data_IF_720078783112
#
_entry.id   IF_720078783112
#
_cell.length_a   1.000
_cell.length_b   1.000
_cell.length_c   1.000
_cell.angle_alpha   90.00
_cell.angle_beta   90.00
_cell.angle_gamma   90.00
#
_symmetry.space_group_name_H-M   'P 1'
#
loop_
_entity.id
_entity.type
_entity.pdbx_description
1 polymer ?
#
# COMPACT_ATOMS: atom_id res chain seq x y z
N UNK A 1 5.81 2.75 -8.86
CA UNK A 1 5.49 1.59 -7.86
C UNK A 1 6.92 1.12 -8.15
N UNK A 2 7.45 0.94 -9.04
CA UNK A 2 9.48 0.86 -9.53
C UNK A 2 9.89 1.13 -8.69
N UNK A 3 9.75 2.81 -8.64
CA UNK A 3 10.91 3.67 -8.02
C UNK A 3 10.69 3.61 -6.65
N UNK A 4 9.50 2.70 -6.06
CA UNK A 4 9.39 2.58 -4.28
C UNK A 4 10.10 1.49 -3.87
N UNK A 5 10.27 0.52 -5.04
CA UNK A 5 10.53 -0.76 -4.39
C UNK A 5 12.45 -1.12 -5.15
N UNK A 6 12.80 -0.02 -5.97
CA UNK A 6 14.06 0.15 -6.53
C UNK A 6 15.02 0.69 -5.39
N UNK A 7 14.20 2.07 -4.88
CA UNK A 7 14.48 2.59 -4.01
C UNK A 7 14.74 2.11 -2.29
N UNK A 8 14.03 0.94 -2.61
CA UNK A 8 13.65 0.45 -0.49
C UNK A 8 14.68 -0.87 -0.93
N UNK A 9 15.24 -1.47 -2.20
CA UNK A 9 16.67 -2.20 -2.46
C UNK A 9 17.55 -1.36 -2.54
N UNK A 10 17.60 -0.13 -2.86
CA UNK A 10 19.05 0.43 -2.72
C UNK A 10 19.19 1.25 -1.76
N UNK A 11 18.47 1.91 -0.66
CA UNK A 11 18.55 2.22 0.59
C UNK A 11 18.59 1.36 1.76
N UNK A 12 19.71 0.48 1.74
CA UNK A 12 20.41 0.15 2.97
C UNK A 12 19.55 -0.24 4.13
N UNK A 13 18.96 -1.40 4.59
CA UNK A 13 18.52 -1.64 6.28
C UNK A 13 19.08 -0.67 7.59
N UNK A 14 20.52 -1.31 7.20
CA UNK A 14 21.08 -0.48 8.32
C UNK A 14 21.59 1.10 8.92
N UNK A 15 21.26 1.87 7.94
CA UNK A 15 20.72 3.18 8.54
C UNK A 15 19.76 3.32 8.89
N UNK A 16 18.15 2.81 9.00
CA UNK A 16 17.45 2.78 10.06
C UNK A 16 17.45 3.04 11.15
N UNK A 17 18.37 1.74 11.73
CA UNK A 17 18.25 1.60 12.88
C UNK A 17 19.38 2.64 13.66
N UNK A 18 19.26 3.55 12.93
CA UNK A 18 19.95 5.19 13.73
C UNK A 18 19.23 6.35 14.22
N UNK A 19 17.66 6.32 13.01
CA UNK A 19 17.07 7.27 13.47
C UNK A 19 16.42 7.12 14.09
N UNK A 20 16.42 8.21 15.08
CA UNK A 20 15.47 8.58 16.46
C UNK A 20 13.43 8.35 15.78
N UNK A 21 13.30 8.43 16.93
CA UNK A 21 11.26 8.08 16.64
C UNK A 21 10.58 8.60 15.64
N UNK A 22 11.12 9.51 15.00
CA UNK A 22 10.38 10.28 14.23
C UNK A 22 10.62 9.25 12.46
N UNK A 23 11.44 9.07 12.25
CA UNK A 23 11.56 8.22 10.66
C UNK A 23 10.93 6.80 11.02
N UNK A 24 10.88 6.04 12.24
CA UNK A 24 10.17 5.08 12.19
C UNK A 24 9.01 5.41 12.01
N UNK A 25 8.48 6.59 12.83
CA UNK A 25 6.73 6.71 12.35
C UNK A 25 6.44 7.19 11.12
N UNK A 26 7.20 7.52 10.55
CA UNK A 26 7.19 7.04 9.07
C UNK A 26 6.76 6.11 8.31
N UNK A 27 8.02 5.09 8.79
CA UNK A 27 8.13 3.94 7.43
C UNK A 27 7.01 3.05 7.97
N UNK A 28 6.68 3.13 9.58
CA UNK A 28 5.34 2.56 9.65
C UNK A 28 3.97 3.11 9.30
N UNK A 29 3.61 4.59 9.61
CA UNK A 29 2.52 4.85 8.36
C UNK A 29 2.91 5.12 7.20
N UNK A 30 3.91 4.55 6.40
CA UNK A 30 3.93 4.43 5.08
C UNK A 30 3.63 3.30 4.74
N UNK A 31 4.14 1.73 5.56
CA UNK A 31 3.96 0.87 5.42
C UNK A 31 2.52 0.42 5.44
N UNK A 32 1.92 1.08 6.57
CA UNK A 32 0.33 0.35 6.74
C UNK A 32 -0.27 1.12 5.58
N UNK A 33 0.18 2.69 5.27
CA UNK A 33 -0.97 2.89 3.72
C UNK A 33 -0.41 2.01 2.39
N UNK A 34 0.39 1.36 2.40
CA UNK A 34 0.84 0.87 1.17
C UNK A 34 -0.14 -0.08 1.68
N UNK A 35 0.57 -1.38 2.45
CA UNK A 35 -0.72 -2.23 2.53
C UNK A 35 -2.25 -2.27 2.83
N UNK A 36 -2.84 -1.43 3.34
CA UNK A 36 -4.08 -0.42 2.32
C UNK A 36 -4.85 -0.14 1.59
N UNK A 37 -3.72 0.27 0.32
CA UNK A 37 -3.63 0.01 -1.09
C UNK A 37 -3.69 -0.81 -1.61
N UNK A 38 -2.98 -1.77 -1.35
CA UNK A 38 -2.70 -3.15 -2.00
C UNK A 38 -4.14 -3.71 -1.65
N UNK A 39 -4.47 -4.23 -0.60
CA UNK A 39 -5.34 -4.74 -0.32
C UNK A 39 -7.25 -3.84 -0.64
N UNK A 40 -6.54 -2.72 -1.00
CA UNK A 40 -8.03 -2.36 -2.03
C UNK A 40 -7.74 -2.51 -3.49
N UNK A 41 -6.80 -2.57 -4.01
CA UNK A 41 -6.37 -2.80 -5.47
C UNK A 41 -6.62 -4.22 -5.40
N UNK A 42 -6.08 -5.43 -4.50
CA UNK A 42 -6.57 -6.48 -4.21
C UNK A 42 -8.33 -6.62 -4.67
N UNK A 43 -8.98 -6.33 -3.65
CA UNK A 43 -10.38 -6.69 -3.38
C UNK A 43 -11.23 -6.01 -4.33
N UNK A 44 -10.86 -4.54 -4.68
CA UNK A 44 -12.01 -4.11 -5.29
C UNK A 44 -12.10 -3.68 -7.18
N UNK A 45 -10.27 -4.39 -7.64
CA UNK A 45 -9.61 -3.98 -8.97
C UNK A 45 -9.39 -5.25 -9.25
N UNK A 46 -9.02 -6.29 -8.54
CA UNK A 46 -8.08 -7.65 -9.17
C UNK A 46 -9.03 -8.79 -8.95
N UNK A 47 -9.67 -8.91 -8.18
CA UNK A 47 -10.73 -9.65 -7.71
C UNK A 47 -11.84 -9.46 -8.31
N UNK A 48 -12.38 -8.27 -8.49
CA UNK A 48 -13.48 -7.83 -9.38
C UNK A 48 -13.72 -7.86 -10.51
N UNK A 49 -12.31 -7.76 -11.31
CA UNK A 49 -12.65 -7.56 -12.40
C UNK A 49 -11.96 -8.22 -13.26
N UNK A 50 -10.54 -8.64 -12.70
CA UNK A 50 -9.42 -9.53 -13.68
C UNK A 50 -8.97 -10.80 -13.13
N UNK A 51 -9.24 -11.57 -12.00
CA UNK A 51 -9.13 -12.76 -11.40
C UNK A 51 -10.23 -13.07 -10.49
N UNK A 52 -9.81 -14.01 -10.47
CA UNK A 52 -10.84 -14.79 -9.08
C UNK A 52 -9.43 -14.82 -8.13
N UNK A 53 -10.63 -15.25 -6.31
CA UNK A 53 -10.17 -15.34 -5.39
C UNK A 53 -8.77 -16.60 -5.11
N UNK A 54 -9.18 -17.46 -6.27
CA UNK A 54 -8.19 -18.92 -6.24
C UNK A 54 -7.33 -18.74 -7.16
N UNK A 55 -7.49 -17.82 -8.81
CA UNK A 55 -5.91 -17.44 -9.20
C UNK A 55 -4.99 -16.61 -8.33
N UNK A 56 -5.80 -15.47 -8.02
CA UNK A 56 -4.58 -14.95 -7.06
C UNK A 56 -4.02 -16.01 -5.76
N UNK A 57 -4.80 -16.72 -5.06
CA UNK A 57 -4.08 -17.67 -4.39
C UNK A 57 -2.90 -18.20 -4.50
N UNK A 58 -3.56 -18.56 -5.93
CA UNK A 58 -2.48 -19.71 -6.72
C UNK A 58 -0.93 -19.27 -7.26
N UNK A 59 -1.22 -17.47 -7.44
CA UNK A 59 -0.48 -16.64 -7.80
C UNK A 59 0.49 -16.62 -6.59
N UNK A 60 0.43 -16.81 -5.14
CA UNK A 60 0.90 -16.39 -3.83
C UNK A 60 0.14 -14.99 -3.49
N UNK A 61 -0.57 -14.56 -4.23
CA UNK A 61 -1.57 -12.76 -3.69
C UNK A 61 -2.45 -13.22 -2.98
N UNK A 62 -2.36 -13.89 -1.44
CA UNK A 62 -3.84 -14.38 -0.45
C UNK A 62 -4.07 -13.01 -0.27
N UNK A 63 -5.27 -12.69 0.44
CA UNK A 63 -5.68 -11.73 1.55
C UNK A 63 -4.73 -11.41 2.49
N UNK A 64 -4.77 -9.80 2.19
CA UNK A 64 -3.73 -9.20 2.95
C UNK A 64 -4.08 -9.30 4.62
N UNK A 65 -5.37 -9.60 5.06
CA UNK A 65 -5.97 -9.84 6.38
C UNK A 65 -4.79 -11.00 6.57
N UNK A 66 -4.34 -11.73 6.28
CA UNK A 66 -3.66 -13.33 6.47
C UNK A 66 -2.27 -13.09 7.22
N UNK A 67 -1.50 -11.81 6.65
CA UNK A 67 -0.52 -11.23 6.56
C UNK A 67 -0.28 -10.70 8.07
N UNK A 68 -1.66 -10.33 8.99
CA UNK A 68 -2.08 -9.55 10.52
C UNK A 68 -2.32 -10.81 11.28
N UNK A 69 -2.63 -11.91 10.89
CA UNK A 69 -3.31 -12.90 11.64
C UNK A 69 -4.80 -12.95 11.38
N UNK A 70 -5.28 -12.11 10.67
CA UNK A 70 -7.10 -12.10 10.29
C UNK A 70 -7.66 -11.16 10.14
N UNK A 71 -9.12 -11.00 10.10
CA UNK A 71 -9.41 -9.84 9.93
C UNK A 71 -9.68 -8.77 11.33
N UNK A 72 -9.71 -9.46 12.61
CA UNK A 72 -9.63 -8.34 13.42
C UNK A 72 -8.33 -7.61 13.72
N UNK A 73 -7.37 -8.29 13.38
CA UNK A 73 -5.66 -7.66 13.27
C UNK A 73 -5.33 -6.85 12.40
N UNK A 74 -6.62 -7.13 11.02
CA UNK A 74 -6.71 -5.87 10.25
C UNK A 74 -7.54 -4.53 10.33
N UNK A 75 -8.34 -5.18 11.31
CA UNK A 75 -8.71 -4.04 11.65
C UNK A 75 -8.47 -2.81 12.97
N UNK A 76 -7.33 -3.66 13.92
CA UNK A 76 -6.54 -2.73 14.37
C UNK A 76 -5.31 -2.17 13.53
N UNK A 77 -4.54 -2.29 12.45
CA UNK A 77 -3.98 -1.81 11.48
C UNK A 77 -4.67 -0.81 10.84
N UNK A 78 -6.20 -0.89 10.66
CA UNK A 78 -7.02 0.13 10.41
C UNK A 78 -7.05 1.63 11.00
N UNK A 79 -7.02 1.02 12.40
CA UNK A 79 -7.08 1.78 13.45
C UNK A 79 -5.81 2.82 13.66
N UNK A 80 -4.80 2.37 13.57
CA UNK A 80 -3.42 2.34 13.15
C UNK A 80 -3.05 3.78 12.11
N UNK A 81 -3.67 3.44 11.17
CA UNK A 81 -4.33 4.41 9.75
C UNK A 81 -4.91 5.14 10.02
N UNK A 82 -5.84 5.29 10.68
CA UNK A 82 -6.92 6.51 11.24
C UNK A 82 -5.76 7.30 11.93
N UNK A 83 -5.30 6.87 13.06
CA UNK A 83 -4.62 7.71 13.97
C UNK A 83 -3.54 8.51 12.83
N UNK A 84 -2.57 7.96 12.05
CA UNK A 84 -1.40 8.39 11.32
C UNK A 84 -2.34 9.76 10.49
N UNK A 85 -3.91 9.41 9.68
CA UNK A 85 -4.50 9.97 8.84
C UNK A 85 -4.93 11.02 9.97
N UNK A 86 -5.16 11.34 10.48
CA UNK A 86 -5.64 12.29 11.97
C UNK A 86 -4.33 13.30 12.70
N UNK A 87 -3.30 12.80 12.32
CA UNK A 87 -1.90 13.34 12.84
C UNK A 87 -2.10 13.99 11.26
N UNK A 88 -1.36 14.00 10.25
CA UNK A 88 -1.59 14.38 8.84
C UNK A 88 -2.44 15.57 8.83
N UNK A 89 -3.47 15.24 9.36
CA UNK A 89 -4.77 16.22 8.89
C UNK A 89 -5.13 17.15 9.93
N UNK A 90 -3.96 17.33 11.13
CA UNK A 90 -4.01 17.83 12.00
C UNK A 90 -3.34 19.36 11.49
N UNK A 91 -2.98 19.74 10.84
CA UNK A 91 -2.44 21.36 10.57
C UNK A 91 -3.89 22.40 10.42
N UNK A 92 -3.82 22.76 11.85
CA UNK A 92 -4.82 23.48 12.50
C UNK A 92 -6.29 23.22 12.72
N UNK A 93 -6.03 22.47 13.86
CA UNK A 93 -7.94 22.96 14.53
C UNK A 93 -8.27 24.34 14.51
N UNK A 94 -9.32 24.99 14.04
CA UNK A 94 -9.73 26.04 14.69
C UNK A 94 -9.70 25.65 16.78
N UNK A 95 -9.20 26.30 17.17
CA UNK A 95 -9.13 26.72 18.77
C UNK A 95 -9.55 25.41 19.84
N UNK A 96 -10.72 24.80 18.99
CA UNK A 96 -12.06 24.61 19.70
C UNK A 96 -12.24 22.84 19.37
N UNK A 97 -11.94 22.54 18.40
CA UNK A 97 -11.65 21.17 17.95
C UNK A 97 -10.40 19.65 17.65
N UNK A 98 -10.31 19.56 18.72
CA UNK A 98 -9.16 18.35 19.10
C UNK A 98 -9.91 17.22 18.19
N UNK A 99 -9.59 16.98 17.02
CA UNK A 99 -10.16 15.82 16.47
C UNK A 99 -9.58 14.74 16.67
N UNK A 100 -11.03 13.70 17.27
CA UNK A 100 -10.37 12.43 18.70
C UNK A 100 -8.64 12.04 17.84
N UNK A 101 -7.89 12.18 19.29
CA UNK A 101 -6.95 11.06 19.25
C UNK A 101 -7.41 10.14 19.77
N UNK A 102 -7.21 8.51 19.07
CA UNK A 102 -7.14 7.29 19.69
C UNK A 102 -6.43 7.38 21.07
N UNK A 103 -7.34 6.73 22.43
CA UNK A 103 -7.02 6.76 23.49
C UNK A 103 -5.56 5.93 23.48
N UNK A 104 -4.23 6.36 24.14
CA UNK A 104 -3.38 6.02 24.28
C UNK A 104 -3.24 4.38 24.27
N UNK A 105 -3.56 3.62 25.25
CA UNK A 105 -4.36 2.03 25.29
C UNK A 105 -5.03 1.28 23.99
N UNK A 106 -5.66 2.13 23.48
CA UNK A 106 -5.91 1.24 21.85
C UNK A 106 -5.30 1.56 21.34
N UNK A 107 -4.73 2.49 20.68
CA UNK A 107 -3.33 2.48 20.21
C UNK A 107 -1.97 1.57 20.55
N UNK A 108 -1.54 1.39 21.79
CA UNK A 108 -0.83 0.62 22.21
C UNK A 108 -1.43 -0.89 21.95
N UNK A 109 -2.51 -1.33 22.18
CA UNK A 109 -3.38 -2.32 21.45
C UNK A 109 -3.23 -2.42 20.53
N UNK A 110 -3.23 -1.87 19.38
CA UNK A 110 -3.01 -2.17 17.85
C UNK A 110 -2.13 -2.35 17.49
N UNK A 111 -1.10 -1.91 17.98
CA UNK A 111 0.67 -1.62 17.57
C UNK A 111 0.90 -3.13 17.93
N UNK A 112 0.60 -3.90 19.41
CA UNK A 112 0.67 -4.98 19.82
C UNK A 112 0.14 -6.54 18.73
N UNK A 113 -1.48 -6.12 18.25
CA UNK A 113 -2.51 -6.95 17.78
C UNK A 113 -1.53 -6.90 16.45
N UNK A 114 -1.67 -5.82 15.56
CA UNK A 114 -0.18 -5.96 14.04
C UNK A 114 0.97 -6.70 14.14
N UNK A 115 1.80 -6.91 15.40
CA UNK A 115 3.25 -6.81 15.43
C UNK A 115 3.98 -5.77 14.82
N UNK A 116 3.09 -4.90 14.77
CA UNK A 116 4.25 -3.51 13.47
C UNK A 116 5.08 -2.77 14.72
N UNK A 117 4.56 -3.16 15.84
CA UNK A 117 5.77 -2.83 16.61
C UNK A 117 6.93 -3.08 16.82
N UNK A 118 6.91 -4.36 16.29
CA UNK A 118 8.55 -4.72 16.05
C UNK A 118 8.53 -4.88 13.99
N UNK A 119 9.21 -3.06 13.06
CA UNK A 119 9.13 -2.96 12.45
C UNK A 119 10.04 -4.16 11.14
N UNK A 120 10.64 -4.57 11.33
CA UNK A 120 12.07 -5.04 11.02
C UNK A 120 11.37 -6.37 11.13
N UNK A 121 10.72 -7.41 11.75
CA UNK A 121 9.99 -8.46 11.65
C UNK A 121 8.66 -8.40 11.05
N UNK A 122 8.28 -7.25 11.11
CA UNK A 122 7.20 -6.57 10.06
C UNK A 122 7.46 -6.63 9.26
N UNK A 123 8.73 -5.74 8.52
CA UNK A 123 8.94 -5.87 6.87
C UNK A 123 8.91 -7.12 6.13
N UNK A 124 10.31 -7.84 7.21
CA UNK A 124 10.23 -9.25 6.67
C UNK A 124 9.37 -9.94 6.30
N UNK A 125 8.45 -10.21 6.88
CA UNK A 125 7.12 -10.94 6.28
C UNK A 125 6.26 -10.58 5.56
N UNK A 126 6.25 -8.90 5.30
CA UNK A 126 5.47 -8.51 3.85
C UNK A 126 6.31 -8.73 3.16
N UNK A 127 8.50 -8.49 3.08
CA UNK A 127 8.77 -8.97 1.72
C UNK A 127 8.54 -10.70 1.52
N UNK A 128 8.72 -11.45 2.63
CA UNK A 128 8.24 -12.83 2.33
C UNK A 128 6.91 -13.56 2.19
N UNK A 129 5.58 -12.44 2.24
CA UNK A 129 4.78 -13.44 2.17
C UNK A 129 3.54 -12.62 1.24
N UNK A 130 4.30 -11.16 0.90
CA UNK A 130 3.09 -10.07 -0.13
C UNK A 130 4.09 -10.27 -1.29
N UNK A 131 5.49 -10.41 -0.89
CA UNK A 131 6.14 -9.57 -2.32
C UNK A 131 6.15 -10.31 -3.78
N UNK A 132 6.34 -11.99 -3.87
CA UNK A 132 6.36 -12.49 -4.70
C UNK A 132 4.98 -12.59 -4.68
N UNK A 133 3.78 -12.78 -4.44
CA UNK A 133 2.43 -12.25 -5.01
C UNK A 133 2.12 -11.32 -5.77
N UNK A 134 2.72 -10.15 -5.34
CA UNK A 134 2.47 -9.35 -5.83
C UNK A 134 3.14 -9.07 -7.37
N UNK A 135 4.30 -9.50 -7.76
CA UNK A 135 5.45 -9.85 -8.58
C UNK A 135 4.72 -10.78 -9.36
N UNK A 136 4.32 -11.56 -9.41
CA UNK A 136 3.79 -12.74 -10.28
C UNK A 136 2.11 -12.22 -10.37
N UNK A 137 1.81 -11.45 -9.63
CA UNK A 137 0.55 -10.65 -10.48
C UNK A 137 0.96 -9.45 -11.59
N UNK A 138 1.62 -9.29 -10.89
CA UNK A 138 2.27 -7.94 -12.40
C UNK A 138 2.71 -8.68 -13.58
N UNK A 139 3.50 -9.89 -13.29
CA UNK A 139 4.17 -10.31 -14.55
C UNK A 139 2.69 -11.30 -15.11
N UNK A 140 1.51 -11.77 -14.86
CA UNK A 140 0.56 -12.62 -15.27
C UNK A 140 -0.42 -11.47 -15.74
N UNK A 141 -0.35 -10.40 -15.12
CA UNK A 141 -1.05 -8.77 -16.17
C UNK A 141 -0.27 -8.71 -17.00
N UNK A 142 0.98 -8.28 -17.38
CA UNK A 142 1.52 -8.34 -18.46
C UNK A 142 1.26 -9.04 -19.39
N UNK A 143 1.66 -10.35 -18.99
CA UNK A 143 1.34 -11.34 -20.13
C UNK A 143 -0.12 -11.53 -20.56
N UNK A 144 -0.78 -11.54 -19.73
CA UNK A 144 -2.47 -11.38 -20.09
C UNK A 144 -3.13 -9.72 -20.98
N UNK A 145 -2.77 -9.07 -20.52
CA UNK A 145 -2.81 -7.87 -21.63
C UNK A 145 -1.27 -6.68 -21.41
N UNK A 146 -0.71 -7.32 -22.52
CA UNK A 146 0.62 -7.11 -23.25
C UNK A 146 0.69 -5.47 -23.86
N UNK A 147 -0.71 -5.44 -24.42
CA UNK A 147 -1.17 -3.48 -24.55
C UNK A 147 -1.23 -3.10 -23.74
N UNK A 148 -1.37 -3.01 -22.60
CA UNK A 148 -1.29 -2.21 -21.17
C UNK A 148 -0.04 -2.25 -20.86
N UNK A 149 0.84 -2.55 -20.84
CA UNK A 149 2.75 -2.61 -20.74
C UNK A 149 3.12 -1.91 -22.00
N UNK A 150 2.55 -1.81 -23.32
CA UNK A 150 2.71 -0.68 -24.37
C UNK A 150 2.23 0.89 -23.72
N UNK A 151 0.74 0.91 -23.07
CA UNK A 151 0.51 2.35 -22.26
C UNK A 151 1.09 3.08 -22.04
N UNK A 152 1.61 1.83 -20.75
CA UNK A 152 2.28 2.93 -19.55
C UNK A 152 3.44 3.11 -20.17
N UNK A 153 4.02 2.41 -20.51
CA UNK A 153 5.57 2.79 -21.08
C UNK A 153 5.61 3.57 -22.19
N UNK A 154 4.86 3.91 -23.07
CA UNK A 154 5.09 4.51 -24.19
C UNK A 154 3.68 5.60 -24.84
N UNK A 155 3.04 5.12 -24.51
CA UNK A 155 1.37 6.19 -24.50
C UNK A 155 1.23 7.44 -23.60
N UNK A 156 1.08 6.76 -22.22
CA UNK A 156 0.37 7.59 -20.80
C UNK A 156 1.47 8.78 -20.98
N UNK A 157 2.98 8.41 -20.62
CA UNK A 157 3.70 9.41 -20.66
C UNK A 157 3.68 10.75 -21.30
N UNK A 158 3.41 10.00 -22.75
CA UNK A 158 4.03 10.91 -23.75
C UNK A 158 2.11 11.92 -23.88
N UNK A 159 0.91 10.98 -23.82
CA UNK A 159 -0.17 11.94 -23.51
C UNK A 159 -0.56 12.85 -22.01
N UNK A 160 0.67 12.56 -21.33
CA UNK A 160 0.58 13.83 -20.13
C UNK A 160 1.42 14.39 -20.39
N UNK A 161 2.48 14.39 -21.10
CA UNK A 161 3.60 15.75 -21.69
C UNK A 161 2.48 16.26 -22.82
N UNK A 162 1.46 16.09 -23.05
CA UNK A 162 0.76 16.71 -24.58
C UNK A 162 -0.72 17.19 -24.00
N UNK A 163 -1.20 16.62 -22.91
CA UNK A 163 -2.38 17.46 -22.11
C UNK A 163 -3.46 16.72 -22.92
N UNK A 164 -3.62 15.60 -23.40
CA UNK A 164 -4.62 14.80 -24.19
C UNK A 164 -5.44 14.05 -23.54
N UNK A 165 -5.58 14.18 -22.18
CA UNK A 165 -6.19 13.64 -21.62
C UNK A 165 -7.30 13.62 -21.43
N UNK A 166 -7.94 14.77 -21.65
CA UNK A 166 -9.57 15.11 -21.78
C UNK A 166 -9.65 15.50 -23.05
N UNK A 167 -9.50 15.22 -24.33
CA UNK A 167 -9.76 15.70 -25.33
C UNK A 167 -10.92 14.44 -25.99
N UNK A 168 -11.61 14.24 -26.13
CA UNK A 168 -12.50 12.92 -26.85
C UNK A 168 -12.00 12.98 -28.25
N UNK A 169 -11.64 11.70 -28.32
CA UNK A 169 -11.52 11.35 -29.53
C UNK A 169 -12.61 12.33 -31.02
N UNK A 170 -11.75 13.40 -31.72
CA UNK A 170 -12.44 14.46 -32.82
C UNK A 170 -11.55 13.06 -33.71
N UNK A 171 -12.89 12.43 -34.37
CA UNK A 171 -12.58 11.87 -35.71
C UNK A 171 -13.55 10.42 -35.58
N UNK A 172 -14.43 10.12 -35.93
CA UNK A 172 -14.72 9.16 -37.19
C UNK A 172 -16.18 9.95 -37.89
N UNK A 173 -16.28 9.42 -39.17
CA UNK A 173 -16.76 10.36 -40.32
C UNK A 173 -18.21 9.31 -39.92
#
# INVERSE_FOLDING_TARGET
MLKLVEKWEEEQPERLIQGGGGLRNILMSSTILHLRRLKETRDYFLVKWLFTEDELGALGFRPLEDLVGGKEQWKALEILRHQFAGHATRRKPPRNMAGEIIPGEIYGKALRETGILDLDSFLRRVQEEVLDGVINVRDELARRFPEVSKFIKEDYPFAIEKGRLDQPKSGTP
#
